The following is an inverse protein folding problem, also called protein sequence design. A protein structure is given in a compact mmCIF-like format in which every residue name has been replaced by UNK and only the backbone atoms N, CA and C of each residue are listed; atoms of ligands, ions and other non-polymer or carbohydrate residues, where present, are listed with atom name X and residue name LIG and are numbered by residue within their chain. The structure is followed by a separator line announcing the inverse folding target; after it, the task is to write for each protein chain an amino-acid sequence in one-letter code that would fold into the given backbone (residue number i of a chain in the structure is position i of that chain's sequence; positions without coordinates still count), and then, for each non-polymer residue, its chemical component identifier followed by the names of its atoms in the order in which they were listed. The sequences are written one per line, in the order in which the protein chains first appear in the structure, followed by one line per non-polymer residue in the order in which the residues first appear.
data_IF_164979716168
#
_entry.id   IF_164979716168
#
_cell.length_a   1.000
_cell.length_b   1.000
_cell.length_c   1.000
_cell.angle_alpha   90.00
_cell.angle_beta   90.00
_cell.angle_gamma   90.00
#
_symmetry.space_group_name_H-M   'P 1'
#
loop_
_entity.id
_entity.type
_entity.pdbx_description
1 polymer ?
#
# COMPACT_ATOMS: atom_id res chain seq x y z
N UNK A 1 -49.39 -72.89 35.91
CA UNK A 1 -50.51 -71.70 36.51
C UNK A 1 -50.62 -70.59 34.98
N UNK A 2 -51.70 -70.53 34.84
CA UNK A 2 -51.85 -69.46 34.12
C UNK A 2 -52.39 -67.45 34.54
N UNK A 3 -52.55 -66.93 33.63
CA UNK A 3 -53.19 -65.82 33.77
C UNK A 3 -52.42 -64.67 33.65
N UNK A 4 -52.17 -63.42 33.46
CA UNK A 4 -53.27 -62.55 32.32
C UNK A 4 -53.03 -61.63 31.32
N UNK A 5 -53.65 -61.12 30.41
CA UNK A 5 -53.28 -60.00 29.57
C UNK A 5 -54.15 -59.03 30.34
N UNK A 6 -53.43 -57.63 30.41
CA UNK A 6 -54.44 -56.12 30.44
C UNK A 6 -53.74 -55.23 29.77
N UNK A 7 -54.25 -54.65 29.17
CA UNK A 7 -54.47 -53.38 27.99
C UNK A 7 -54.67 -52.28 28.82
N UNK A 8 -53.92 -50.93 28.52
CA UNK A 8 -54.12 -49.31 28.79
C UNK A 8 -54.80 -48.99 29.80
N UNK A 9 -54.85 -47.77 29.80
CA UNK A 9 -54.68 -46.34 28.91
C UNK A 9 -54.21 -44.85 29.62
N UNK A 10 -53.50 -44.20 29.20
CA UNK A 10 -53.56 -42.81 28.73
C UNK A 10 -52.97 -41.96 30.67
N UNK A 11 -52.02 -41.21 30.29
CA UNK A 11 -52.59 -39.49 30.90
C UNK A 11 -51.10 -38.80 29.98
N UNK A 12 -51.38 -37.50 29.56
CA UNK A 12 -49.96 -36.71 29.33
C UNK A 12 -49.40 -36.32 30.68
N UNK A 13 -48.15 -36.06 30.29
CA UNK A 13 -47.71 -34.76 30.56
C UNK A 13 -46.68 -34.22 29.74
N UNK A 14 -47.39 -33.10 29.55
CA UNK A 14 -46.27 -31.84 29.26
C UNK A 14 -44.93 -31.39 29.75
N UNK A 15 -43.82 -31.97 28.98
CA UNK A 15 -42.53 -31.50 29.44
C UNK A 15 -42.08 -30.14 28.96
N UNK A 16 -42.19 -29.27 29.03
CA UNK A 16 -41.85 -27.92 29.04
C UNK A 16 -40.13 -28.56 28.09
N UNK A 17 -39.49 -28.40 27.77
CA UNK A 17 -38.35 -28.52 27.39
C UNK A 17 -37.87 -27.21 26.59
N UNK A 18 -37.26 -26.33 27.34
CA UNK A 18 -36.71 -25.18 26.64
C UNK A 18 -35.47 -25.36 26.24
N UNK A 19 -35.43 -25.46 24.81
CA UNK A 19 -34.63 -25.72 23.86
C UNK A 19 -33.89 -24.33 24.00
N UNK A 20 -32.56 -24.76 24.97
CA UNK A 20 -31.55 -23.68 24.71
C UNK A 20 -31.02 -23.18 23.53
N UNK A 21 -31.19 -21.36 23.47
CA UNK A 21 -30.98 -20.47 22.68
C UNK A 21 -29.49 -21.30 22.31
N UNK A 22 -29.36 -21.30 20.79
CA UNK A 22 -28.21 -21.08 19.87
C UNK A 22 -27.73 -19.55 20.53
N UNK A 23 -26.95 -19.48 21.10
CA UNK A 23 -26.35 -18.09 21.44
C UNK A 23 -24.81 -18.58 20.46
N UNK A 24 -24.59 -17.41 19.78
CA UNK A 24 -23.86 -17.99 18.19
C UNK A 24 -22.29 -17.93 18.50
N UNK A 25 -21.93 -18.43 17.71
CA UNK A 25 -20.17 -18.14 17.04
C UNK A 25 -20.91 -17.73 15.21
N UNK A 26 -21.55 -16.28 15.64
CA UNK A 26 -20.66 -15.79 13.74
C UNK A 26 -19.28 -15.69 14.24
N UNK A 27 -18.55 -16.43 13.25
CA UNK A 27 -17.23 -16.22 13.46
C UNK A 27 -16.84 -14.65 13.11
N UNK A 28 -16.77 -13.49 14.21
CA UNK A 28 -16.04 -12.52 13.85
C UNK A 28 -14.52 -12.76 13.38
N UNK A 29 -14.59 -12.61 11.46
CA UNK A 29 -13.75 -12.47 11.30
C UNK A 29 -12.67 -11.77 11.67
N UNK A 30 -11.33 -12.39 12.40
CA UNK A 30 -10.67 -11.31 13.42
C UNK A 30 -9.72 -10.23 11.79
N UNK A 31 -10.84 -9.62 12.19
CA UNK A 31 -10.52 -7.91 11.68
C UNK A 31 -10.12 -7.05 12.86
N UNK A 32 -8.50 -7.66 12.98
CA UNK A 32 -7.49 -6.47 13.63
C UNK A 32 -8.00 -5.38 13.07
N UNK A 33 -9.04 -4.66 13.13
CA UNK A 33 -8.92 -3.04 12.73
C UNK A 33 -9.02 -2.52 14.36
N UNK A 34 -7.73 -2.66 14.05
CA UNK A 34 -7.10 -1.82 15.54
C UNK A 34 -5.82 -0.89 15.15
N UNK A 35 -6.25 0.14 14.03
CA UNK A 35 -5.65 1.13 14.38
C UNK A 35 -3.78 0.97 12.88
N UNK A 36 -3.55 -0.36 12.22
CA UNK A 36 -2.64 0.13 11.51
C UNK A 36 -3.43 0.70 9.89
N UNK A 37 -3.44 1.19 9.77
CA UNK A 37 -4.48 1.38 8.30
C UNK A 37 -3.54 1.13 7.87
N UNK A 38 -4.39 0.22 6.24
CA UNK A 38 -3.44 -0.33 5.70
C UNK A 38 -2.90 0.93 4.91
N UNK A 39 -1.97 1.30 5.12
CA UNK A 39 -1.51 2.49 4.10
C UNK A 39 -1.37 2.20 2.74
N UNK A 40 -1.62 1.32 2.02
CA UNK A 40 -1.89 0.37 0.67
C UNK A 40 -2.76 2.02 -0.31
N UNK A 41 -3.26 2.43 -0.15
CA UNK A 41 -3.95 3.49 -0.52
C UNK A 41 -2.94 4.27 -0.94
N UNK A 42 -2.04 4.63 0.15
CA UNK A 42 -0.86 5.72 0.25
C UNK A 42 -0.18 5.49 -0.86
N UNK A 43 0.33 4.21 -0.43
CA UNK A 43 1.42 3.40 -1.10
C UNK A 43 1.50 3.76 -3.01
N UNK A 44 0.15 3.03 -3.13
CA UNK A 44 -0.36 3.06 -4.11
C UNK A 44 -0.46 4.60 -5.08
N UNK A 45 -0.75 5.28 -4.06
CA UNK A 45 -0.89 6.85 -5.21
C UNK A 45 0.45 7.53 -4.66
N UNK A 46 1.22 6.65 -4.33
CA UNK A 46 2.75 7.30 -4.64
C UNK A 46 3.47 7.21 -5.99
N UNK A 47 2.66 5.73 -5.79
CA UNK A 47 3.42 4.74 -7.47
C UNK A 47 2.84 5.86 -8.59
N UNK A 48 1.72 5.68 -8.84
CA UNK A 48 0.52 6.62 -9.59
C UNK A 48 1.54 7.89 -10.21
N UNK A 49 1.87 8.69 -8.97
CA UNK A 49 2.51 10.27 -9.18
C UNK A 49 3.77 9.82 -9.59
N UNK A 50 4.44 9.08 -9.25
CA UNK A 50 6.04 9.04 -9.93
C UNK A 50 5.91 8.70 -11.52
N UNK A 51 4.46 7.23 -11.46
CA UNK A 51 4.21 7.35 -13.18
C UNK A 51 4.26 8.45 -13.98
N UNK A 52 3.31 9.72 -13.14
CA UNK A 52 2.73 10.42 -14.08
C UNK A 52 4.03 11.87 -14.36
N UNK A 53 4.95 11.59 -13.00
CA UNK A 53 6.05 12.53 -13.39
C UNK A 53 7.00 12.05 -14.60
N UNK A 54 7.46 10.54 -14.68
CA UNK A 54 8.13 10.53 -15.89
C UNK A 54 7.67 10.77 -17.19
N UNK A 55 6.11 10.00 -16.93
CA UNK A 55 5.73 10.64 -18.33
C UNK A 55 5.58 11.89 -19.18
N UNK A 56 4.89 12.70 -18.07
CA UNK A 56 4.99 14.08 -18.44
C UNK A 56 5.58 15.00 -18.19
N UNK A 57 6.78 14.58 -17.57
CA UNK A 57 8.01 15.49 -17.29
C UNK A 57 9.50 14.96 -18.20
N UNK A 58 9.39 13.74 -18.40
CA UNK A 58 10.74 13.28 -18.78
C UNK A 58 10.23 12.62 -20.17
N UNK A 59 9.11 12.29 -20.60
CA UNK A 59 8.36 11.76 -21.45
C UNK A 59 8.80 10.34 -21.71
N UNK A 60 8.79 9.67 -20.40
CA UNK A 60 8.97 8.70 -20.86
C UNK A 60 7.42 7.92 -21.25
N UNK A 61 8.36 6.09 -21.61
CA UNK A 61 6.86 5.57 -22.48
C UNK A 61 6.63 4.31 -21.76
N UNK A 62 8.02 3.34 -20.88
CA UNK A 62 7.57 2.23 -20.05
C UNK A 62 7.00 2.94 -18.57
N UNK A 63 6.41 2.13 -18.01
CA UNK A 63 5.45 1.72 -17.06
C UNK A 63 6.12 1.63 -15.55
N UNK A 64 5.71 2.36 -14.47
CA UNK A 64 5.95 2.07 -13.47
C UNK A 64 5.76 0.61 -12.68
N UNK A 65 6.07 -0.47 -12.51
CA UNK A 65 5.85 -1.68 -12.29
C UNK A 65 6.15 -2.28 -10.57
N UNK A 66 4.67 -1.67 -9.42
CA UNK A 66 5.15 -2.56 -8.16
C UNK A 66 5.91 -3.57 -8.59
N UNK A 67 7.21 -4.05 -7.59
CA UNK A 67 7.89 -5.18 -7.10
C UNK A 67 7.96 -5.30 -5.73
N UNK A 68 7.62 -6.75 -5.36
CA UNK A 68 7.78 -7.35 -3.65
C UNK A 68 8.75 -7.05 -3.27
N UNK A 69 9.88 -7.25 -4.12
CA UNK A 69 11.50 -7.17 -3.05
C UNK A 69 11.47 -6.15 -2.95
N UNK A 70 11.33 -5.02 -3.85
CA UNK A 70 11.39 -3.57 -3.67
C UNK A 70 10.39 -2.91 -2.26
N UNK A 71 9.35 -3.37 -2.02
CA UNK A 71 8.22 -3.47 -1.21
C UNK A 71 8.76 -3.81 0.07
N UNK A 72 9.55 -4.97 0.17
CA UNK A 72 9.85 -5.33 1.01
C UNK A 72 11.16 -4.50 2.12
N UNK A 73 12.59 -4.05 0.84
CA UNK A 73 13.57 -2.88 1.62
C UNK A 73 12.79 -1.28 1.81
N UNK A 74 11.63 -1.21 0.79
CA UNK A 74 10.99 -0.17 1.53
C UNK A 74 10.23 -0.15 2.80
N UNK A 75 9.95 -1.54 3.12
CA UNK A 75 9.12 -1.88 4.70
C UNK A 75 10.47 -1.83 5.24
N UNK A 76 11.19 -2.53 5.27
CA UNK A 76 12.61 -2.64 6.22
C UNK A 76 12.62 -1.08 7.01
N UNK A 77 13.23 -0.23 5.72
CA UNK A 77 13.64 1.17 6.26
C UNK A 77 12.40 1.55 6.90
N UNK A 78 11.62 1.81 6.31
CA UNK A 78 10.23 2.51 6.78
C UNK A 78 10.10 2.03 8.58
N UNK A 79 10.74 1.01 8.96
CA UNK A 79 10.58 0.09 10.33
C UNK A 79 11.53 0.78 11.25
N UNK A 80 12.88 0.76 10.46
CA UNK A 80 13.94 1.29 11.13
C UNK A 80 13.70 2.97 11.22
N UNK A 81 13.59 3.58 10.40
CA UNK A 81 12.89 5.22 10.52
C UNK A 81 12.00 5.36 11.61
N UNK A 82 10.95 4.54 11.65
CA UNK A 82 9.93 4.78 12.16
C UNK A 82 9.93 4.78 14.25
N UNK A 83 11.23 3.45 13.98
CA UNK A 83 11.50 3.11 15.76
C UNK A 83 12.84 4.29 16.05
N UNK A 84 13.67 4.72 14.97
CA UNK A 84 14.45 5.45 15.05
C UNK A 84 14.30 6.92 15.07
N UNK A 85 14.22 7.93 15.88
CA UNK A 85 14.08 9.09 16.10
C UNK A 85 15.37 10.36 15.52
N UNK A 86 16.51 9.42 15.23
CA UNK A 86 17.57 10.27 15.24
C UNK A 86 17.94 10.17 13.94
N UNK A 87 17.20 9.44 13.05
CA UNK A 87 17.45 9.30 11.73
C UNK A 87 16.54 9.73 10.77
N UNK A 88 16.64 10.29 9.53
CA UNK A 88 16.01 11.22 8.56
C UNK A 88 16.71 11.05 6.98
N UNK A 89 17.67 9.94 7.12
CA UNK A 89 18.23 9.72 5.92
C UNK A 89 18.09 8.27 5.49
N UNK A 90 18.68 8.50 4.06
CA UNK A 90 18.53 6.66 3.03
C UNK A 90 19.58 5.74 3.94
N UNK A 91 20.48 6.02 4.57
CA UNK A 91 20.92 5.31 5.70
C UNK A 91 20.07 4.68 6.58
N UNK A 92 20.07 3.23 6.86
CA UNK A 92 19.32 2.71 7.94
C UNK A 92 20.63 2.58 9.40
N UNK A 93 19.96 2.28 10.44
CA UNK A 93 20.50 2.46 12.07
C UNK A 93 21.97 1.23 11.70
N UNK A 94 21.39 0.23 10.74
CA UNK A 94 22.16 -0.80 10.76
C UNK A 94 23.51 -0.76 9.44
N UNK A 95 23.65 0.67 8.99
CA UNK A 95 24.52 1.22 8.10
C UNK A 95 24.04 0.67 6.83
N UNK A 96 22.86 0.55 6.51
CA UNK A 96 22.65 0.26 5.16
C UNK A 96 22.21 0.96 4.46
N UNK A 97 22.97 0.75 3.08
CA UNK A 97 22.00 1.78 1.85
C UNK A 97 21.18 1.59 1.60
N UNK A 98 20.28 2.16 0.34
CA UNK A 98 19.04 1.70 -1.03
C UNK A 98 19.51 0.19 -1.30
N UNK A 99 20.75 0.18 -2.09
CA UNK A 99 21.36 -0.53 -2.77
C UNK A 99 21.15 -2.31 -1.89
N UNK A 100 22.28 -1.86 -0.79
CA UNK A 100 22.01 -3.44 0.12
C UNK A 100 20.72 -3.39 0.51
N UNK A 101 19.59 -2.54 0.71
CA UNK A 101 18.40 -3.38 1.00
C UNK A 101 17.81 -4.21 0.13
N UNK A 102 18.03 -3.72 -1.31
CA UNK A 102 17.40 -4.12 -2.12
C UNK A 102 17.72 -5.17 -1.99
N UNK A 103 19.21 -5.67 -2.39
CA UNK A 103 20.08 -6.43 -2.85
C UNK A 103 19.64 -8.03 -1.26
N UNK A 104 19.30 -7.11 -0.57
CA UNK A 104 19.14 -8.51 0.85
C UNK A 104 17.43 -8.94 0.36
N UNK A 105 17.02 -7.94 -0.14
CA UNK A 105 15.49 -8.32 -0.65
C UNK A 105 15.57 -9.14 -1.73
N UNK A 106 16.59 -9.77 -2.77
CA UNK A 106 16.76 -10.26 -3.48
C UNK A 106 16.22 -9.60 -4.88
N UNK A 107 16.39 -7.98 -5.15
CA UNK A 107 16.05 -7.38 -5.99
C UNK A 107 17.66 -7.30 -6.68
N UNK A 108 17.68 -7.52 -8.24
CA UNK A 108 18.78 -7.75 -8.97
C UNK A 108 18.38 -6.32 -10.30
N UNK A 109 19.70 -5.54 -10.03
CA UNK A 109 19.43 -4.35 -10.68
C UNK A 109 19.67 -2.98 -9.72
N UNK A 110 20.06 -1.41 -10.73
CA UNK A 110 19.96 -0.76 -9.55
C UNK A 110 19.07 -0.36 -8.79
N UNK A 111 19.23 0.42 -7.30
CA UNK A 111 18.24 1.01 -6.76
C UNK A 111 18.32 2.37 -6.36
N UNK A 112 17.17 3.40 -6.25
CA UNK A 112 17.16 4.40 -5.41
C UNK A 112 16.41 4.11 -4.50
N UNK A 113 16.07 5.92 -3.67
CA UNK A 113 15.05 5.12 -2.86
C UNK A 113 14.60 7.15 -2.37
N UNK A 114 13.34 7.29 -1.92
CA UNK A 114 13.53 8.92 -1.08
C UNK A 114 12.62 8.52 -0.61
N UNK A 115 12.97 9.42 0.48
CA UNK A 115 12.09 9.40 2.24
C UNK A 115 12.05 10.37 2.42
N UNK A 116 10.46 9.83 3.29
CA UNK A 116 9.58 11.67 4.10
C UNK A 116 9.87 11.22 5.33
N UNK A 117 10.39 11.56 6.03
CA UNK A 117 9.66 11.88 7.05
C UNK A 117 8.98 13.28 7.72
N UNK A 118 7.38 12.65 8.27
CA UNK A 118 6.82 13.63 8.89
C UNK A 118 6.09 14.23 10.28
N UNK A 119 6.34 15.23 10.91
CA UNK A 119 5.81 15.12 12.54
C UNK A 119 4.50 15.10 12.85
N UNK A 120 3.60 14.11 12.04
CA UNK A 120 2.19 13.78 12.91
C UNK A 120 1.44 12.72 11.94
N UNK A 121 0.71 11.91 12.60
CA UNK A 121 -0.27 11.06 12.12
C UNK A 121 -0.32 10.84 10.99
N UNK A 122 -0.69 11.67 9.78
CA UNK A 122 -0.80 11.02 8.29
C UNK A 122 0.41 12.23 7.69
N UNK A 123 0.96 12.19 6.31
CA UNK A 123 0.82 13.22 5.23
C UNK A 123 -0.07 13.03 4.65
N UNK A 124 -0.30 13.75 3.37
CA UNK A 124 -1.05 13.63 2.34
C UNK A 124 0.13 13.23 1.11
N UNK A 125 -0.52 12.23 0.28
CA UNK A 125 -0.22 12.09 -0.71
C UNK A 125 0.49 13.03 -1.33
N UNK A 126 0.04 14.51 -1.76
CA UNK A 126 -0.07 15.68 -2.06
C UNK A 126 1.09 16.30 -1.53
N UNK A 127 1.24 16.36 -0.30
CA UNK A 127 2.20 17.43 0.32
C UNK A 127 3.63 16.35 0.65
N UNK A 128 3.34 14.98 0.27
CA UNK A 128 4.60 13.91 -0.06
C UNK A 128 5.14 14.63 -1.13
N UNK A 129 4.22 14.15 -2.00
CA UNK A 129 4.91 14.54 -3.59
C UNK A 129 5.60 16.12 -3.93
N UNK A 130 4.44 17.26 -3.37
CA UNK A 130 4.88 18.14 -3.70
C UNK A 130 6.31 18.38 -3.20
N UNK A 131 6.62 17.79 -1.41
CA UNK A 131 7.81 17.87 -0.65
C UNK A 131 9.62 17.07 -1.79
N UNK A 132 9.01 16.46 -2.50
CA UNK A 132 10.06 15.06 -3.34
C UNK A 132 10.02 16.12 -4.59
N UNK A 133 8.96 17.01 -5.38
CA UNK A 133 9.24 17.32 -6.56
C UNK A 133 9.71 18.82 -6.32
N UNK A 134 10.42 19.11 -5.05
CA UNK A 134 11.09 20.63 -4.83
C UNK A 134 12.65 20.50 -4.23
N UNK A 135 12.40 19.03 -3.90
CA UNK A 135 13.86 18.16 -3.68
C UNK A 135 14.77 18.12 -5.34
N UNK A 136 15.84 18.70 -5.31
CA UNK A 136 16.17 18.76 -6.84
C UNK A 136 16.89 16.70 -6.42
N UNK A 137 17.10 16.41 -5.44
CA UNK A 137 17.49 14.92 -5.72
C UNK A 137 16.85 14.26 -5.56
N UNK A 138 15.89 14.34 -4.87
CA UNK A 138 14.63 13.47 -4.87
C UNK A 138 13.65 13.12 -6.61
N UNK A 139 13.33 14.70 -7.26
CA UNK A 139 13.10 14.48 -8.34
C UNK A 139 13.70 13.97 -9.21
N UNK A 140 15.01 14.21 -9.20
CA UNK A 140 16.17 13.40 -10.27
C UNK A 140 15.77 11.97 -10.20
N UNK A 141 15.72 11.12 -8.98
CA UNK A 141 15.53 9.96 -8.66
C UNK A 141 14.12 9.58 -9.42
N UNK A 142 12.47 10.54 -8.91
CA UNK A 142 11.53 10.59 -9.05
C UNK A 142 11.14 10.43 -11.28
N UNK A 143 12.51 11.16 -11.70
CA UNK A 143 12.16 11.46 -12.70
C UNK A 143 12.70 10.51 -14.09
N UNK A 144 13.41 9.78 -13.43
CA UNK A 144 14.63 9.09 -14.20
C UNK A 144 13.82 7.50 -15.25
N UNK A 145 13.48 7.58 -16.09
CA UNK A 145 13.02 6.71 -16.96
C UNK A 145 13.66 5.14 -16.87
N UNK A 146 14.86 5.00 -16.23
CA UNK A 146 15.35 3.42 -16.32
C UNK A 146 14.80 3.19 -14.64
N UNK A 147 14.02 3.70 -13.67
CA UNK A 147 13.40 3.41 -12.90
C UNK A 147 12.04 2.94 -12.96
N UNK A 148 11.99 1.73 -13.71
CA UNK A 148 10.86 1.26 -14.24
C UNK A 148 10.48 0.17 -13.37
N UNK A 149 10.54 -0.66 -12.05
CA UNK A 149 10.03 -0.49 -10.80
C UNK A 149 9.84 0.13 -9.68
N UNK A 150 9.09 -0.35 -8.80
CA UNK A 150 8.94 0.10 -7.20
C UNK A 150 8.41 -0.35 -6.09
N UNK A 151 9.04 0.20 -5.22
CA UNK A 151 7.93 -0.33 -3.91
C UNK A 151 7.99 0.70 -3.13
N UNK A 152 6.78 0.74 -2.27
CA UNK A 152 6.57 1.91 -1.66
C UNK A 152 5.88 1.54 -0.27
N UNK A 153 6.07 1.87 0.93
CA UNK A 153 5.36 1.20 2.23
C UNK A 153 5.83 2.48 3.25
N UNK A 154 4.91 2.66 3.96
CA UNK A 154 4.39 4.08 5.01
C UNK A 154 4.33 3.31 6.09
N UNK A 155 4.80 3.77 7.50
CA UNK A 155 4.81 3.78 8.91
C UNK A 155 4.15 4.73 9.52
N UNK A 156 3.27 4.72 10.35
CA UNK A 156 3.03 5.42 11.07
C UNK A 156 2.64 5.78 12.69
N UNK A 157 2.68 6.46 13.07
CA UNK A 157 2.08 6.52 14.65
C UNK A 157 1.58 7.86 15.04
N UNK A 158 0.79 8.54 16.00
CA UNK A 158 0.40 9.73 16.39
C UNK A 158 1.13 10.40 16.29
N UNK A 159 2.47 11.01 16.51
CA UNK A 159 3.17 11.93 16.35
C UNK A 159 4.33 11.86 15.11
N UNK A 160 4.21 10.96 13.95
CA UNK A 160 5.01 10.22 12.49
C UNK A 160 4.82 9.68 12.41
N UNK A 161 4.39 9.79 10.92
CA UNK A 161 4.86 9.53 9.68
C UNK A 161 5.93 9.11 8.34
N UNK A 162 6.14 8.00 8.34
CA UNK A 162 7.30 7.65 7.21
C UNK A 162 6.99 6.97 6.49
N UNK A 163 7.12 7.64 4.95
CA UNK A 163 7.03 7.25 3.76
C UNK A 163 8.24 6.69 3.25
N UNK A 164 8.80 5.53 2.58
CA UNK A 164 9.72 5.53 1.96
C UNK A 164 9.27 4.59 0.64
N UNK A 165 9.86 5.15 -0.40
CA UNK A 165 9.45 4.57 -1.83
C UNK A 165 11.02 4.24 -2.40
N UNK A 166 11.30 2.95 -2.58
CA UNK A 166 12.61 2.49 -3.39
C UNK A 166 12.06 2.22 -4.96
N UNK A 167 13.12 2.59 -5.22
CA UNK A 167 12.75 2.62 -7.40
C UNK A 167 13.85 1.45 -7.87
N UNK A 168 13.75 1.11 -9.04
CA UNK A 168 14.55 0.03 -9.54
C UNK A 168 14.82 -0.26 -10.89
N UNK A 169 16.36 0.17 -11.21
CA UNK A 169 16.64 -0.39 -12.60
C UNK A 169 16.56 -1.72 -12.91
N UNK A 170 16.00 -2.52 -13.13
CA UNK A 170 16.10 -3.95 -13.51
C UNK A 170 17.54 -4.27 -14.10
N UNK A 171 18.18 -5.20 -14.05
CA UNK A 171 19.38 -5.53 -14.99
C UNK A 171 19.16 -5.98 -16.38
N UNK A 172 18.29 -6.53 -16.47
CA UNK A 172 17.73 -6.65 -17.91
C UNK A 172 16.29 -5.72 -18.10
N UNK A 173 16.67 -4.65 -18.79
CA UNK A 173 15.70 -3.96 -19.19
C UNK A 173 14.23 -4.53 -19.71
N UNK A 174 13.26 -4.53 -18.88
CA UNK A 174 11.86 -5.02 -19.49
C UNK A 174 11.27 -3.98 -20.06
N UNK A 175 11.24 -4.23 -21.71
CA UNK A 175 10.09 -3.60 -22.63
C UNK A 175 8.65 -4.13 -21.96
N UNK A 176 8.72 -2.65 -21.34
CA UNK A 176 7.21 -2.56 -20.67
C UNK A 176 6.11 -1.55 -21.51
N UNK A 177 6.54 -1.40 -23.11
CA UNK A 177 5.26 -0.48 -23.83
C UNK A 177 4.65 -0.76 -23.95
N UNK A 178 3.64 -0.81 -23.61
CA UNK A 178 1.98 -0.91 -23.55
C UNK A 178 1.57 -2.07 -23.06
N UNK A 179 2.14 -2.23 -21.96
CA UNK A 179 1.67 -3.76 -21.02
C UNK A 179 0.77 -2.69 -19.60
N UNK A 180 -0.05 -2.85 -20.28
CA UNK A 180 -1.28 -2.42 -19.31
C UNK A 180 -1.19 -3.75 -17.98
N UNK A 181 -0.39 -4.40 -17.60
CA UNK A 181 -0.90 -5.95 -16.91
C UNK A 181 -0.55 -5.48 -15.26
N UNK A 182 -1.69 -5.04 -14.49
CA UNK A 182 -1.40 -5.40 -12.94
C UNK A 182 -0.97 -6.91 -12.21
N UNK A 183 0.38 -6.15 -11.30
CA UNK A 183 0.79 -7.67 -11.08
C UNK A 183 -0.47 -7.78 -9.10
N UNK A 184 -1.74 -7.98 -9.89
CA UNK A 184 -2.38 -8.74 -8.31
C UNK A 184 -2.91 -10.07 -8.25
N UNK A 185 -2.43 -10.60 -7.25
CA UNK A 185 -3.44 -12.05 -6.75
C UNK A 185 -4.43 -12.07 -6.23
N UNK A 186 -4.72 -10.52 -6.08
CA UNK A 186 -6.88 -9.61 -5.56
C UNK A 186 -7.31 -10.24 -7.15
N UNK A 187 -8.46 -10.48 -7.08
CA UNK A 187 -8.94 -10.98 -8.83
C UNK A 187 -10.05 -9.63 -8.97
N UNK A 188 -9.72 -8.62 -8.50
CA UNK A 188 -10.52 -7.38 -8.10
C UNK A 188 -10.37 -5.77 -8.56
N UNK A 189 -8.91 -5.40 -8.07
CA UNK A 189 -8.28 -4.63 -8.22
C UNK A 189 -8.00 -4.32 -9.89
N UNK A 190 -8.53 -2.78 -10.52
CA UNK A 190 -7.73 -2.60 -11.70
C UNK A 190 -7.24 -1.47 -12.01
N UNK A 191 -5.86 -1.12 -11.60
CA UNK A 191 -5.67 0.27 -11.60
C UNK A 191 -5.71 1.36 -12.50
N UNK A 192 -6.77 1.18 -13.61
CA UNK A 192 -6.99 1.99 -14.73
C UNK A 192 -7.42 3.20 -13.66
N UNK A 193 -8.33 3.27 -12.72
CA UNK A 193 -8.92 4.47 -12.28
C UNK A 193 -8.45 5.23 -11.25
N UNK A 194 -6.99 4.09 -10.63
CA UNK A 194 -5.92 5.29 -9.96
C UNK A 194 -5.46 5.99 -11.08
N UNK A 195 -4.85 5.58 -12.27
CA UNK A 195 -4.09 6.32 -13.03
C UNK A 195 -4.71 7.63 -13.48
N UNK A 196 -6.17 7.23 -13.71
CA UNK A 196 -7.33 8.40 -14.13
C UNK A 196 -7.23 9.29 -13.16
N UNK A 197 -6.99 9.25 -11.72
CA UNK A 197 -7.20 9.89 -10.42
C UNK A 197 -6.02 10.73 -10.93
N UNK A 198 -4.85 10.23 -10.54
CA UNK A 198 -3.23 10.59 -10.98
C UNK A 198 -3.44 11.71 -12.01
N UNK A 199 -3.60 11.74 -13.06
CA UNK A 199 -3.57 11.84 -14.50
C UNK A 199 -4.57 13.42 -14.34
N UNK A 200 -5.46 13.64 -13.61
CA UNK A 200 -6.69 14.37 -13.01
C UNK A 200 -6.11 15.74 -12.30
N UNK A 201 -4.96 15.15 -11.70
CA UNK A 201 -4.52 16.14 -10.46
C UNK A 201 -3.32 16.76 -11.29
N UNK A 202 -2.17 15.92 -11.74
CA UNK A 202 -1.15 16.48 -11.84
C UNK A 202 -1.27 17.45 -13.20
N UNK A 203 -2.17 18.17 -13.50
CA UNK A 203 -2.40 19.31 -14.33
C UNK A 203 -2.53 20.44 -13.53
N UNK A 204 -3.30 20.30 -12.03
CA UNK A 204 -3.54 21.26 -11.18
C UNK A 204 -2.23 21.55 -10.35
N UNK A 205 -1.08 20.68 -10.06
CA UNK A 205 0.12 20.67 -10.14
C UNK A 205 1.27 21.67 -10.58
N UNK A 206 1.03 21.49 -11.83
CA UNK A 206 1.66 22.24 -12.81
C UNK A 206 1.36 23.50 -12.98
N UNK A 207 0.19 24.17 -12.41
CA UNK A 207 -1.05 24.98 -12.31
C UNK A 207 -0.95 26.24 -11.12
N UNK A 208 -0.62 25.56 -10.36
CA UNK A 208 -0.01 26.17 -8.45
C UNK A 208 -1.46 26.01 -8.07
N UNK A 209 -2.64 25.58 -8.27
CA UNK A 209 -3.53 25.85 -7.83
C UNK A 209 -4.00 24.50 -7.06
N UNK A 210 -4.57 24.70 -5.12
CA UNK A 210 -4.30 23.64 -4.58
C UNK A 210 -5.34 24.10 -3.32
N UNK A 211 -6.62 23.71 -3.49
CA UNK A 211 -6.43 22.22 -3.37
C UNK A 211 -7.48 21.96 -5.16
N UNK A 212 -7.27 20.89 -5.40
CA UNK A 212 -7.62 20.66 -7.34
C UNK A 212 -9.41 20.66 -7.28
N UNK A 213 -10.46 20.53 -8.00
CA UNK A 213 -11.53 20.84 -8.04
C UNK A 213 -11.82 19.35 -8.14
N UNK A 214 -12.79 18.87 -7.83
CA UNK A 214 -13.34 17.52 -8.26
C UNK A 214 -14.07 17.15 -9.50
N UNK A 215 -14.22 18.24 -10.00
CA UNK A 215 -14.49 18.35 -11.52
C UNK A 215 -13.45 19.22 -12.61
N UNK A 216 -13.50 18.63 -13.69
CA UNK A 216 -12.96 19.28 -14.94
C UNK A 216 -13.60 20.48 -15.07
N UNK A 217 -13.32 21.51 -15.43
CA UNK A 217 -14.15 22.40 -16.11
C UNK A 217 -14.52 22.49 -17.29
N UNK A 218 -16.00 22.07 -17.99
CA UNK A 218 -16.27 21.46 -19.31
C UNK A 218 -15.69 22.66 -20.05
#
# INVERSE_FOLDING_TARGET
MGHQLKLRPALALLGVAAALGGTGVAAADNDVNILIANNKRMNDSVIANVFTIQHNRSGCRNDVRPDGRLILAAQRHARDLIDNRGLDSDIGSDGSNPQERGEAAGYRGRVSETVAVHPALAISGVELINRWYNDPAALAIMADCANSQMGVWTENRIDRTVVVAVYGQPADPMDTTGQNVPLDPSPDYDMSDEVEFGNRWWAWILRGVYPPPGQEPR
#
